data_IF_833941693499
#
_entry.id   IF_833941693499
#
_cell.length_a   1.000
_cell.length_b   1.000
_cell.length_c   1.000
_cell.angle_alpha   90.00
_cell.angle_beta   90.00
_cell.angle_gamma   90.00
#
_symmetry.space_group_name_H-M   'P 1'
#
loop_
_entity.id
_entity.type
_entity.pdbx_description
1 polymer ?
#
# COMPACT_ATOMS: atom_id res chain seq x y z
N UNK A 1 -17.54 -9.56 23.30
CA UNK A 1 -17.25 -7.95 22.89
C UNK A 1 -17.97 -7.97 21.91
N UNK A 2 -19.26 -6.86 21.73
CA UNK A 2 -19.90 -6.24 20.73
C UNK A 2 -19.52 -5.52 20.02
N UNK A 3 -19.48 -5.85 18.68
CA UNK A 3 -18.99 -4.72 17.44
C UNK A 3 -20.40 -4.25 16.91
N UNK A 4 -20.22 -3.17 16.74
CA UNK A 4 -21.66 -2.01 16.80
C UNK A 4 -21.70 -1.68 15.49
N UNK A 5 -22.92 -2.23 15.23
CA UNK A 5 -23.63 -2.45 13.57
C UNK A 5 -23.95 -0.75 13.49
N UNK A 6 -23.59 -0.03 12.54
CA UNK A 6 -23.60 1.09 11.74
C UNK A 6 -25.02 1.49 11.30
N UNK A 7 -25.88 2.23 11.78
CA UNK A 7 -26.87 2.40 11.93
C UNK A 7 -27.60 2.88 10.10
N UNK A 8 -27.13 2.55 9.11
CA UNK A 8 -27.69 2.42 7.70
C UNK A 8 -27.30 4.68 7.36
N UNK A 9 -26.94 5.41 8.21
CA UNK A 9 -27.36 6.99 8.22
C UNK A 9 -25.57 7.66 7.29
N UNK A 10 -24.20 6.15 7.95
CA UNK A 10 -23.56 6.70 7.01
C UNK A 10 -22.81 5.63 6.34
N UNK A 11 -22.70 5.25 5.17
CA UNK A 11 -22.08 4.46 4.48
C UNK A 11 -20.61 4.39 5.43
N UNK A 12 -20.43 3.47 6.41
CA UNK A 12 -18.76 3.56 6.49
C UNK A 12 -18.75 2.43 5.63
N UNK A 13 -17.39 2.92 4.62
CA UNK A 13 -16.99 2.21 3.95
C UNK A 13 -16.28 1.04 4.08
N UNK A 14 -16.96 0.23 5.07
CA UNK A 14 -16.48 -1.01 5.28
C UNK A 14 -17.21 -2.12 4.93
N UNK A 15 -17.61 -1.81 3.32
CA UNK A 15 -17.63 -3.21 2.48
C UNK A 15 -16.19 -3.18 1.73
N UNK A 16 -15.46 -4.02 2.67
CA UNK A 16 -14.64 -5.28 1.92
C UNK A 16 -14.06 -4.51 0.67
N UNK A 17 -13.41 -3.02 0.44
CA UNK A 17 -12.19 -3.25 -0.82
C UNK A 17 -11.27 -4.35 -0.14
N UNK A 18 -11.11 -5.68 -0.14
CA UNK A 18 -9.95 -6.29 -0.91
C UNK A 18 -9.02 -5.95 -1.50
N UNK A 19 -8.20 -4.95 -0.69
CA UNK A 19 -7.35 -4.12 -1.22
C UNK A 19 -6.01 -4.82 -1.09
N UNK A 20 -5.88 -5.79 -1.78
CA UNK A 20 -4.70 -6.40 -1.79
C UNK A 20 -3.77 -5.95 -2.16
N UNK A 21 -3.90 -4.79 -2.34
CA UNK A 21 -3.03 -3.32 -2.78
C UNK A 21 -1.99 -3.41 -1.65
N UNK A 22 -0.45 -4.18 -1.54
CA UNK A 22 0.76 -4.18 -0.38
C UNK A 22 1.38 -2.62 -0.79
N UNK A 23 0.39 -2.14 0.04
CA UNK A 23 0.55 -0.53 0.14
C UNK A 23 1.60 -0.47 1.22
N UNK A 24 3.02 -1.19 1.11
CA UNK A 24 3.74 -0.96 2.24
C UNK A 24 3.94 0.73 2.49
N UNK A 25 3.67 1.00 4.14
CA UNK A 25 3.79 2.09 4.86
C UNK A 25 5.08 2.64 4.82
N UNK A 26 5.78 2.14 3.94
CA UNK A 26 7.29 2.17 3.94
C UNK A 26 7.46 3.20 2.74
N UNK A 27 6.64 2.75 1.90
CA UNK A 27 6.68 3.13 0.35
C UNK A 27 7.56 4.46 0.25
N UNK A 28 6.73 5.64 0.80
CA UNK A 28 7.19 6.69 0.61
C UNK A 28 8.47 6.60 1.17
N UNK A 29 9.18 6.10 2.37
CA UNK A 29 10.64 6.20 2.97
C UNK A 29 11.39 5.33 1.70
N UNK A 30 11.40 4.56 1.29
CA UNK A 30 11.99 3.88 0.22
C UNK A 30 12.11 4.73 -0.90
N UNK A 31 11.01 5.56 -1.16
CA UNK A 31 11.00 6.25 -2.11
C UNK A 31 12.10 7.68 -2.16
N UNK A 32 12.31 8.15 -0.98
CA UNK A 32 12.90 9.19 -0.47
C UNK A 32 14.43 8.55 -0.39
N UNK A 33 15.00 7.37 -0.36
CA UNK A 33 16.16 7.17 -0.26
C UNK A 33 16.41 6.75 -1.69
N UNK A 34 15.56 6.76 -2.63
CA UNK A 34 16.48 6.71 -4.60
C UNK A 34 16.30 8.47 -4.99
N UNK A 35 15.18 9.23 -4.86
CA UNK A 35 14.85 9.69 -5.33
C UNK A 35 14.16 11.49 -4.77
N UNK A 36 14.76 12.22 -4.82
CA UNK A 36 14.30 14.02 -3.98
C UNK A 36 12.63 14.15 -3.84
N UNK A 37 11.74 13.47 -3.15
CA UNK A 37 10.86 14.64 -3.17
C UNK A 37 9.94 15.31 -4.05
N UNK A 38 9.52 15.59 -4.67
CA UNK A 38 8.95 16.54 -5.37
C UNK A 38 9.85 17.11 -6.51
N UNK A 39 10.46 15.86 -7.01
CA UNK A 39 11.06 15.98 -8.23
C UNK A 39 10.15 15.13 -9.37
N UNK A 40 10.15 15.26 -10.70
CA UNK A 40 9.75 14.67 -11.92
C UNK A 40 9.93 13.04 -11.90
N UNK A 41 11.08 13.02 -10.99
CA UNK A 41 12.21 11.43 -10.93
C UNK A 41 11.26 10.84 -10.23
N UNK A 42 10.59 11.62 -8.80
CA UNK A 42 10.07 11.01 -8.02
C UNK A 42 8.55 10.50 -8.32
N UNK A 43 8.18 11.63 -9.10
CA UNK A 43 6.83 11.44 -9.53
C UNK A 43 6.35 9.65 -10.22
N UNK A 44 7.63 9.67 -11.22
CA UNK A 44 8.02 8.68 -12.17
C UNK A 44 8.00 7.17 -11.45
N UNK A 45 8.75 7.32 -10.16
CA UNK A 45 9.37 6.09 -9.59
C UNK A 45 8.22 6.24 -8.64
N UNK A 46 7.31 6.45 -8.48
CA UNK A 46 6.35 6.43 -7.11
C UNK A 46 5.21 5.58 -8.27
N UNK A 47 5.11 6.08 -9.65
CA UNK A 47 4.43 5.05 -10.56
C UNK A 47 4.87 3.94 -10.32
N UNK A 48 5.76 3.72 -10.98
CA UNK A 48 6.38 2.38 -11.12
C UNK A 48 6.43 1.34 -10.09
N UNK A 49 6.65 2.10 -8.86
CA UNK A 49 6.52 1.11 -7.63
C UNK A 49 5.33 0.84 -7.13
N UNK A 50 4.16 1.76 -7.40
CA UNK A 50 3.12 1.39 -7.41
C UNK A 50 2.56 0.57 -7.86
N UNK A 51 2.64 0.44 -9.34
CA UNK A 51 2.06 -0.53 -10.03
C UNK A 51 2.88 -1.30 -10.15
N UNK A 52 4.00 -1.76 -9.74
CA UNK A 52 4.84 -3.07 -9.54
C UNK A 52 4.08 -3.37 -7.70
N UNK A 53 3.82 -2.59 -7.01
CA UNK A 53 3.46 -3.82 -5.94
C UNK A 53 1.84 -3.70 -6.12
N UNK A 54 1.17 -3.35 -6.82
CA UNK A 54 -0.16 -3.53 -7.21
C UNK A 54 -0.55 -4.98 -7.80
N UNK A 55 0.92 -5.31 -8.34
CA UNK A 55 0.82 -6.60 -9.57
C UNK A 55 1.60 -7.52 -8.77
N UNK A 56 1.40 -7.38 -6.83
CA UNK A 56 2.54 -8.13 -6.29
C UNK A 56 3.69 -8.38 -6.13
N UNK A 57 4.29 -7.61 -7.75
CA UNK A 57 6.43 -7.78 -7.71
C UNK A 57 6.77 -6.50 -6.62
N UNK A 58 6.58 -6.21 -5.44
CA UNK A 58 7.26 -5.21 -4.98
C UNK A 58 8.55 -5.25 -4.96
N UNK A 59 9.35 -4.11 -5.49
CA UNK A 59 10.42 -4.06 -5.41
C UNK A 59 11.31 -4.08 -4.15
N UNK A 60 10.57 -3.45 -2.96
CA UNK A 60 11.67 -3.65 -1.66
C UNK A 60 10.69 -4.53 -1.01
N UNK A 61 10.49 -6.15 -1.50
CA UNK A 61 10.36 -7.31 -0.55
C UNK A 61 11.30 -7.95 0.36
N UNK A 62 12.44 -7.11 -0.02
CA UNK A 62 13.61 -8.15 1.08
C UNK A 62 14.11 -7.09 2.17
N UNK A 63 13.31 -5.65 1.96
CA UNK A 63 13.73 -4.56 2.78
C UNK A 63 12.68 -4.03 3.57
N UNK A 64 11.08 -4.77 3.14
CA UNK A 64 10.28 -3.96 3.92
C UNK A 64 9.92 -5.79 5.02
N UNK A 65 10.09 -5.41 6.38
CA UNK A 65 9.50 -6.16 7.37
C UNK A 65 8.43 -6.78 7.25
N UNK A 66 7.39 -5.64 6.34
CA UNK A 66 5.71 -5.74 6.36
C UNK A 66 5.36 -6.72 5.04
N UNK A 67 6.20 -6.63 4.47
CA UNK A 67 6.33 -7.36 2.95
C UNK A 67 5.96 -9.23 3.27
N UNK A 68 6.56 -9.66 4.68
CA UNK A 68 6.70 -11.20 5.04
C UNK A 68 5.35 -11.49 5.71
N UNK A 69 4.75 -10.05 6.24
CA UNK A 69 3.64 -10.07 7.13
C UNK A 69 2.38 -10.04 6.15
N UNK A 70 2.25 -8.89 5.31
CA UNK A 70 0.81 -9.04 4.16
C UNK A 70 0.99 -10.85 3.84
N UNK A 71 -0.05 -10.79 3.67
CA UNK A 71 -0.49 -12.34 3.35
C UNK A 71 -0.43 -12.24 1.46
N UNK A 72 0.76 -12.81 0.87
CA UNK A 72 0.69 -12.49 -0.55
C UNK A 72 -0.41 -11.98 -1.53
N UNK A 73 -0.84 -11.90 -2.83
CA UNK A 73 -2.13 -11.84 -2.94
C UNK A 73 -2.58 -13.47 -3.85
N UNK A 74 -2.10 -14.45 -3.41
CA UNK A 74 -1.92 -16.25 -3.60
C UNK A 74 -2.47 -16.50 -2.27
#
# INVERSE_FOLDING_TARGET
>A
MARPNGNGIISLHDDKETNHGFFCMKLVSYLNEEAEMGTDVYEELWHERFAQAKAGKCAYREKCPNYAKSKPPF
#
